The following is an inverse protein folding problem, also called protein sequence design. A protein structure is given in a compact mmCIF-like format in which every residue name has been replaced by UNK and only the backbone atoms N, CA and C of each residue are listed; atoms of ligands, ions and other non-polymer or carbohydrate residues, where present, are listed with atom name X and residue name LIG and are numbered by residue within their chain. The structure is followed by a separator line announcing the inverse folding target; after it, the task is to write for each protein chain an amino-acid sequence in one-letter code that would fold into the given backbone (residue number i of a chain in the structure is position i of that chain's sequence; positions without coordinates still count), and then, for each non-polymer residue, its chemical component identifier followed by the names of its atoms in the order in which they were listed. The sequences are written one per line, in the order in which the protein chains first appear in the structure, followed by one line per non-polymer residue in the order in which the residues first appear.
data_IF_558341808928
#
_entry.id   IF_558341808928
#
_cell.length_a   1.000
_cell.length_b   1.000
_cell.length_c   1.000
_cell.angle_alpha   90.00
_cell.angle_beta   90.00
_cell.angle_gamma   90.00
#
_symmetry.space_group_name_H-M   'P 1'
#
loop_
_entity.id
_entity.type
_entity.pdbx_description
1 polymer ?
#
# COMPACT_ATOMS: atom_id res chain seq x y z
N UNK A 1 44.41 17.91 27.85
CA UNK A 1 44.45 16.89 28.78
C UNK A 1 43.54 15.83 28.77
N UNK A 2 43.84 14.06 28.83
CA UNK A 2 43.08 13.43 29.46
C UNK A 2 41.65 13.31 29.08
N UNK A 3 40.54 12.22 29.55
CA UNK A 3 41.32 11.05 29.01
C UNK A 3 40.12 10.02 28.51
N UNK A 4 40.91 9.04 27.18
CA UNK A 4 39.90 7.94 26.76
C UNK A 4 39.67 6.83 27.53
N UNK A 5 38.29 6.46 27.76
CA UNK A 5 37.96 4.91 28.08
C UNK A 5 36.70 4.32 27.69
N UNK A 6 36.54 2.90 26.53
CA UNK A 6 37.64 1.92 26.95
C UNK A 6 36.64 0.92 26.19
N UNK A 7 36.96 0.10 25.00
CA UNK A 7 36.17 -0.94 24.83
C UNK A 7 36.04 -2.26 25.66
N UNK A 8 34.65 -2.99 25.65
CA UNK A 8 34.87 -4.41 26.33
C UNK A 8 34.03 -5.28 24.91
N UNK A 9 34.79 -6.75 24.33
CA UNK A 9 33.86 -7.04 23.51
C UNK A 9 33.87 -7.96 24.82
N UNK A 10 32.49 -9.37 24.54
CA UNK A 10 32.71 -10.90 24.91
C UNK A 10 31.15 -11.24 24.17
N UNK A 11 31.44 -12.08 22.86
CA UNK A 11 31.56 -13.18 22.87
C UNK A 11 30.94 -14.51 23.28
N UNK A 12 29.98 -14.85 22.44
CA UNK A 12 29.09 -16.19 22.54
C UNK A 12 28.64 -17.04 23.70
N UNK A 13 27.72 -17.61 23.88
CA UNK A 13 27.36 -19.15 24.32
C UNK A 13 26.23 -19.66 23.65
N UNK A 14 26.73 -20.86 22.56
CA UNK A 14 25.97 -21.80 22.16
C UNK A 14 25.39 -22.70 22.90
N UNK A 15 24.08 -23.19 22.81
CA UNK A 15 23.48 -24.33 23.48
C UNK A 15 22.78 -25.11 22.74
N UNK A 16 23.45 -26.06 22.95
CA UNK A 16 22.90 -27.77 21.86
C UNK A 16 22.07 -28.31 22.83
N UNK A 17 20.57 -28.52 22.30
CA UNK A 17 20.18 -29.86 23.01
C UNK A 17 19.31 -30.49 21.80
N UNK A 18 19.53 -32.03 21.78
CA UNK A 18 18.69 -32.51 20.90
C UNK A 18 17.77 -33.69 21.54
N UNK A 19 16.72 -34.18 21.08
CA UNK A 19 16.04 -35.08 21.19
C UNK A 19 14.54 -35.55 21.31
N UNK A 20 14.52 -36.46 19.79
CA UNK A 20 13.64 -37.38 19.52
C UNK A 20 12.32 -37.68 20.14
N UNK A 21 10.84 -37.78 19.22
CA UNK A 21 10.08 -38.69 19.62
C UNK A 21 9.67 -38.69 18.23
N UNK A 22 9.40 -40.10 18.24
CA UNK A 22 8.42 -41.08 16.95
C UNK A 22 7.18 -40.73 17.32
N UNK A 23 6.47 -40.47 16.29
CA UNK A 23 5.28 -40.75 16.14
C UNK A 23 4.31 -41.49 15.37
N UNK A 24 4.29 -42.60 15.05
CA UNK A 24 3.26 -43.74 14.76
C UNK A 24 3.07 -43.03 13.29
N UNK A 25 3.14 -43.84 12.05
CA UNK A 25 2.53 -43.82 10.98
C UNK A 25 1.15 -44.53 11.45
N UNK A 26 0.02 -43.68 10.55
CA UNK A 26 -1.40 -45.16 10.01
C UNK A 26 -1.79 -45.03 8.51
N UNK A 27 -1.33 -46.22 8.47
CA UNK A 27 -1.51 -46.81 6.59
C UNK A 27 -3.19 -46.69 6.48
N UNK A 28 -3.83 -46.23 5.56
CA UNK A 28 -4.92 -46.14 5.84
C UNK A 28 -5.23 -45.57 4.25
N UNK A 29 -5.54 -46.81 3.42
CA UNK A 29 -6.17 -46.93 1.81
C UNK A 29 -5.67 -46.43 0.86
N UNK A 30 -4.84 -47.03 0.12
CA UNK A 30 -5.09 -46.27 -1.65
C UNK A 30 -6.21 -45.96 -2.24
N UNK A 31 -6.05 -44.99 -2.70
CA UNK A 31 -7.21 -44.44 -3.93
C UNK A 31 -6.55 -43.54 -4.94
N UNK A 32 -5.75 -44.29 -5.94
CA UNK A 32 -5.38 -43.32 -7.12
C UNK A 32 -6.03 -42.23 -7.58
N UNK A 33 -5.34 -41.39 -7.74
CA UNK A 33 -6.14 -39.75 -7.69
C UNK A 33 -5.17 -39.01 -8.77
N UNK A 34 -4.35 -39.34 -9.69
CA UNK A 34 -3.45 -38.86 -11.05
C UNK A 34 -2.23 -38.15 -9.90
N UNK A 35 -1.55 -37.52 -11.02
CA UNK A 35 -0.79 -36.70 -10.61
C UNK A 35 -1.27 -35.06 -10.76
N UNK A 36 -1.70 -34.73 -9.01
CA UNK A 36 -2.07 -33.51 -8.74
C UNK A 36 -1.32 -32.59 -8.73
N UNK A 37 -1.01 -31.51 -9.23
CA UNK A 37 0.58 -30.51 -9.15
C UNK A 37 -0.20 -29.94 -7.61
N UNK A 38 1.09 -30.20 -6.52
CA UNK A 38 0.86 -29.27 -5.17
C UNK A 38 1.15 -27.87 -5.18
N UNK A 39 -0.09 -27.61 -5.37
CA UNK A 39 -0.04 -26.07 -5.51
C UNK A 39 -0.19 -25.54 -3.82
N UNK A 40 1.30 -25.58 -3.81
CA UNK A 40 1.30 -24.23 -2.01
C UNK A 40 0.72 -23.32 -2.84
N UNK A 41 -0.33 -22.68 -1.77
CA UNK A 41 -0.58 -21.23 -2.03
C UNK A 41 0.47 -19.93 -1.05
N UNK A 42 1.63 -20.09 -2.12
CA UNK A 42 2.57 -18.78 -2.04
C UNK A 42 1.95 -17.77 -2.22
N UNK A 43 1.66 -16.96 -0.66
CA UNK A 43 1.26 -15.68 -1.15
C UNK A 43 1.48 -14.71 0.02
N UNK A 44 2.92 -14.14 -0.64
CA UNK A 44 4.29 -13.63 -0.16
C UNK A 44 4.02 -12.67 -0.03
N UNK A 45 4.04 -11.73 1.40
CA UNK A 45 3.78 -9.92 1.22
C UNK A 45 5.16 -9.65 0.87
N UNK A 46 5.59 -10.28 0.03
CA UNK A 46 7.27 -9.69 0.28
C UNK A 46 7.96 -9.87 -1.30
N UNK A 47 8.76 -8.93 -2.11
CA UNK A 47 9.53 -8.16 -1.36
C UNK A 47 8.68 -7.05 -2.32
N UNK A 48 7.96 -5.64 -2.28
CA UNK A 48 7.33 -5.02 -3.27
C UNK A 48 7.96 -3.06 -2.47
N UNK A 49 8.53 -2.62 -3.34
CA UNK A 49 9.16 -2.68 -4.40
C UNK A 49 10.30 -3.76 -4.62
N UNK A 50 10.60 -3.55 -6.05
CA UNK A 50 10.33 -2.82 -7.14
C UNK A 50 9.32 -2.77 -7.81
N UNK A 51 8.85 -1.55 -7.88
CA UNK A 51 7.56 -0.77 -8.63
C UNK A 51 6.31 -2.15 -8.22
N UNK A 52 6.40 -2.76 -7.71
CA UNK A 52 5.08 -3.46 -7.11
C UNK A 52 4.78 -4.88 -8.58
N UNK A 53 5.96 -5.24 -8.87
CA UNK A 53 6.17 -6.54 -9.95
C UNK A 53 4.98 -7.49 -9.38
N UNK A 54 4.47 -7.98 -11.13
CA UNK A 54 5.29 -8.82 -11.93
C UNK A 54 4.46 -8.51 -13.50
N UNK A 55 5.45 -8.55 -14.80
CA UNK A 55 5.61 -8.50 -15.91
C UNK A 55 6.56 -9.88 -16.10
N UNK A 56 6.16 -10.89 -15.56
CA UNK A 56 7.01 -12.11 -16.34
C UNK A 56 7.10 -13.41 -15.52
N UNK A 57 6.31 -13.54 -14.68
CA UNK A 57 6.62 -14.68 -13.52
C UNK A 57 5.16 -15.08 -12.60
N UNK A 58 4.06 -15.97 -13.34
CA UNK A 58 3.12 -16.01 -12.59
C UNK A 58 2.69 -18.03 -12.63
N UNK A 59 1.52 -18.14 -11.77
CA UNK A 59 0.28 -17.32 -11.62
C UNK A 59 -0.56 -16.37 -10.46
N UNK A 60 -1.43 -15.66 -10.81
CA UNK A 60 -2.83 -16.45 -11.45
C UNK A 60 -3.71 -16.77 -10.41
N UNK A 61 -5.28 -16.21 -9.58
CA UNK A 61 -6.19 -16.32 -10.90
C UNK A 61 -7.11 -15.01 -9.65
N UNK A 62 -8.06 -14.71 -10.73
CA UNK A 62 -9.02 -13.98 -10.77
C UNK A 62 -10.56 -14.44 -10.60
N UNK A 63 -10.85 -14.53 -9.40
CA UNK A 63 -12.70 -14.61 -10.03
C UNK A 63 -13.33 -13.27 -9.96
N UNK A 64 -14.02 -12.86 -11.44
CA UNK A 64 -14.73 -11.63 -11.02
C UNK A 64 -15.96 -12.44 -11.32
N UNK A 65 -16.93 -11.69 -10.82
CA UNK A 65 -17.93 -11.83 -10.81
C UNK A 65 -19.18 -10.89 -10.53
N UNK A 66 -20.46 -10.36 -10.34
CA UNK A 66 -20.52 -10.01 -11.55
C UNK A 66 -20.95 -8.74 -11.83
N UNK A 67 -21.58 -7.68 -12.86
CA UNK A 67 -21.99 -6.60 -13.23
C UNK A 67 -23.11 -7.05 -12.66
N UNK A 68 -24.24 -5.57 -11.58
CA UNK A 68 -25.70 -5.59 -11.51
C UNK A 68 -25.79 -5.23 -10.42
N UNK A 69 -26.39 -4.16 -10.19
CA UNK A 69 -27.80 -3.61 -11.18
C UNK A 69 -27.79 -1.95 -11.54
N UNK A 70 -28.76 -2.01 -12.81
CA UNK A 70 -28.92 -0.47 -13.31
C UNK A 70 -30.21 -0.57 -11.99
N UNK A 71 -29.60 0.67 -11.42
CA UNK A 71 -31.00 1.52 -10.57
C UNK A 71 -31.42 2.31 -11.12
N UNK A 72 -33.05 1.97 -11.60
CA UNK A 72 -33.53 3.21 -12.92
C UNK A 72 -33.45 3.88 -12.23
N UNK A 73 -33.41 5.59 -13.30
CA UNK A 73 -34.03 6.52 -12.78
C UNK A 73 -35.06 7.00 -12.20
N UNK A 74 -35.36 6.91 -10.81
CA UNK A 74 -36.56 8.00 -10.24
C UNK A 74 -36.26 9.22 -10.05
N UNK A 75 -37.32 9.70 -10.74
CA UNK A 75 -37.97 11.35 -10.52
C UNK A 75 -37.67 11.29 -9.13
N UNK A 76 -37.58 12.24 -8.51
CA UNK A 76 -38.27 12.74 -7.54
C UNK A 76 -40.09 13.65 -7.53
N UNK A 77 -40.80 13.20 -7.19
CA UNK A 77 -42.18 13.77 -7.06
C UNK A 77 -41.97 14.47 -5.99
N UNK A 78 -42.40 15.77 -6.73
CA UNK A 78 -42.53 17.05 -5.38
C UNK A 78 -43.32 16.66 -4.91
N UNK A 79 -42.83 16.14 -3.34
CA UNK A 79 -43.88 16.60 -2.51
C UNK A 79 -43.22 16.85 -1.40
N UNK A 80 -43.48 18.71 -1.15
CA UNK A 80 -42.84 19.08 0.15
C UNK A 80 -43.08 19.07 1.90
N UNK A 81 -42.55 17.85 2.54
CA UNK A 81 -42.60 17.24 3.51
C UNK A 81 -40.81 18.07 4.18
N UNK A 82 -40.79 19.06 4.18
CA UNK A 82 -39.64 19.48 4.85
C UNK A 82 -39.17 18.94 6.60
N UNK A 83 -38.73 17.61 6.67
CA UNK A 83 -38.41 17.15 7.55
C UNK A 83 -37.44 17.89 8.21
N UNK A 84 -37.32 18.57 9.38
CA UNK A 84 -36.13 19.28 9.98
C UNK A 84 -34.68 18.65 10.49
N UNK A 85 -34.12 18.48 9.70
CA UNK A 85 -32.79 17.62 9.45
C UNK A 85 -31.84 18.97 10.22
N UNK A 86 -31.89 19.19 11.57
CA UNK A 86 -30.98 19.68 12.73
C UNK A 86 -29.50 19.46 12.66
N UNK A 87 -28.85 19.72 11.61
CA UNK A 87 -27.45 19.48 11.41
C UNK A 87 -26.88 20.50 10.75
N UNK A 88 -25.83 21.50 11.15
CA UNK A 88 -25.16 22.44 10.58
C UNK A 88 -24.49 22.11 8.95
N UNK A 89 -24.19 20.96 8.73
CA UNK A 89 -24.09 20.75 7.36
C UNK A 89 -24.86 21.44 5.90
N UNK A 90 -23.70 22.11 5.33
CA UNK A 90 -24.68 22.87 3.92
C UNK A 90 -25.15 21.18 3.33
N UNK A 91 -25.95 21.44 2.72
CA UNK A 91 -27.17 20.37 2.10
C UNK A 91 -25.85 20.24 0.85
N UNK A 92 -25.90 18.61 -0.06
CA UNK A 92 -25.36 18.21 -0.82
C UNK A 92 -23.58 18.01 -0.78
N UNK A 93 -23.16 18.18 0.73
CA UNK A 93 -22.13 18.09 1.06
C UNK A 93 -20.74 16.77 0.55
N UNK A 94 -21.83 15.53 0.49
CA UNK A 94 -20.76 14.46 0.77
C UNK A 94 -20.72 14.41 -1.71
N UNK A 95 -22.16 14.69 -1.97
CA UNK A 95 -22.16 14.74 -3.36
C UNK A 95 -21.00 15.57 -4.16
N UNK A 96 -21.12 17.01 -3.14
CA UNK A 96 -19.95 18.47 -3.34
C UNK A 96 -18.30 17.91 -3.02
N UNK A 97 -18.41 16.61 -2.12
CA UNK A 97 -17.15 16.62 -1.78
C UNK A 97 -16.66 15.16 -2.40
N UNK A 98 -17.13 14.33 -3.70
CA UNK A 98 -17.20 13.25 -4.29
C UNK A 98 -15.72 13.32 -4.91
N UNK A 99 -15.29 14.00 -5.50
CA UNK A 99 -13.83 14.27 -6.16
C UNK A 99 -13.11 13.93 -5.03
N UNK A 100 -12.69 13.81 -3.73
CA UNK A 100 -12.05 13.66 -2.87
C UNK A 100 -12.17 12.22 -2.21
N UNK A 101 -12.86 11.49 -2.77
CA UNK A 101 -13.19 10.09 -2.50
C UNK A 101 -11.94 9.10 -2.60
N UNK A 102 -11.68 8.17 -2.17
CA UNK A 102 -10.34 7.21 -2.42
C UNK A 102 -11.28 5.94 -3.11
N UNK A 103 -11.02 5.35 -3.61
CA UNK A 103 -11.15 4.26 -3.85
C UNK A 103 -11.28 3.22 -2.57
N UNK A 104 -12.01 2.23 -2.62
CA UNK A 104 -11.89 1.60 -1.32
C UNK A 104 -10.58 0.62 -1.87
N UNK A 105 -9.97 0.10 -0.33
CA UNK A 105 -9.01 -1.38 -0.34
C UNK A 105 -9.47 -2.29 0.06
N UNK A 106 -9.42 -3.84 -0.70
CA UNK A 106 -9.27 -4.75 -0.32
C UNK A 106 -8.40 -5.22 1.02
N UNK A 107 -8.37 -5.98 2.04
CA UNK A 107 -7.58 -6.14 3.01
C UNK A 107 -6.36 -6.74 2.40
N UNK A 108 -6.05 -7.69 1.41
CA UNK A 108 -5.16 -8.29 0.69
C UNK A 108 -4.27 -7.22 -0.40
N UNK A 109 -4.79 -6.23 -0.54
CA UNK A 109 -4.54 -5.11 -1.29
C UNK A 109 -3.95 -3.78 -0.46
N UNK A 110 -4.43 -4.39 0.64
CA UNK A 110 -3.93 -2.81 2.09
C UNK A 110 -2.68 -3.18 2.39
N UNK A 111 -2.68 -4.71 2.79
CA UNK A 111 -1.52 -5.59 3.60
C UNK A 111 -0.39 -5.48 2.32
N UNK A 112 -0.81 -5.61 1.27
CA UNK A 112 -0.18 -5.24 0.10
C UNK A 112 0.91 -4.08 -0.25
N UNK A 113 -0.02 -3.08 -0.27
CA UNK A 113 0.63 -1.71 -0.07
C UNK A 113 1.18 -1.73 1.21
N UNK A 114 1.19 -1.47 2.58
CA UNK A 114 1.81 -1.47 3.80
C UNK A 114 3.16 -2.24 3.48
N UNK A 115 3.30 -3.17 2.72
CA UNK A 115 4.58 -3.96 2.92
C UNK A 115 5.50 -2.81 1.57
N UNK A 116 4.19 -2.22 0.53
CA UNK A 116 5.31 -1.02 -0.28
C UNK A 116 5.90 0.25 0.54
N UNK A 117 4.76 0.39 1.40
CA UNK A 117 4.98 1.44 2.49
C UNK A 117 6.43 0.89 3.50
N UNK A 118 6.54 0.07 3.90
CA UNK A 118 7.66 0.01 4.64
C UNK A 118 9.32 0.00 3.77
N UNK A 119 9.04 -0.31 2.60
CA UNK A 119 10.71 -0.40 1.68
C UNK A 119 10.74 1.50 1.31
N UNK A 120 9.71 2.03 0.91
CA UNK A 120 9.52 3.31 0.13
C UNK A 120 10.42 4.16 1.91
N UNK A 121 10.05 3.71 2.72
CA UNK A 121 10.04 4.74 4.44
C UNK A 121 11.69 4.22 4.18
N UNK A 122 11.93 3.05 4.37
CA UNK A 122 13.24 2.54 4.61
C UNK A 122 14.34 3.14 3.47
N UNK A 123 13.88 3.46 2.21
CA UNK A 123 14.48 3.99 1.36
C UNK A 123 14.43 5.33 1.14
N UNK A 124 13.81 5.74 2.06
CA UNK A 124 13.92 7.69 2.16
C UNK A 124 14.52 7.97 3.43
N UNK A 125 14.45 6.97 4.42
CA UNK A 125 15.08 7.47 5.77
C UNK A 125 16.72 8.00 4.97
N UNK A 126 17.33 7.24 3.76
CA UNK A 126 18.59 7.49 3.74
C UNK A 126 18.20 9.68 3.02
N UNK A 127 17.42 9.67 2.48
CA UNK A 127 17.04 11.31 2.71
C UNK A 127 17.09 12.09 3.10
N UNK A 128 16.51 11.58 4.49
CA UNK A 128 16.11 12.18 5.50
C UNK A 128 17.66 11.96 6.64
N UNK A 129 18.51 11.30 6.19
CA UNK A 129 19.77 11.43 7.25
C UNK A 129 20.88 12.14 6.10
N UNK A 130 20.87 12.33 5.21
CA UNK A 130 21.82 13.30 4.16
C UNK A 130 21.34 14.51 3.99
N UNK A 131 19.91 14.93 4.53
CA UNK A 131 19.12 16.26 5.04
C UNK A 131 18.96 17.13 3.30
N UNK A 132 19.26 16.45 2.22
CA UNK A 132 18.92 16.79 1.03
C UNK A 132 17.03 16.37 0.25
N UNK A 133 16.06 16.90 1.25
CA UNK A 133 14.73 17.16 0.65
C UNK A 133 13.89 17.63 -0.83
N UNK A 134 15.34 18.07 -1.66
CA UNK A 134 15.35 18.02 -2.94
C UNK A 134 13.97 17.27 -3.55
N UNK A 135 13.20 17.84 -4.56
CA UNK A 135 12.26 16.65 -5.36
C UNK A 135 13.27 16.17 -6.30
N UNK A 136 14.57 16.33 -6.70
CA UNK A 136 15.66 15.43 -7.34
C UNK A 136 16.04 14.54 -6.65
N UNK A 137 16.32 14.60 -5.23
CA UNK A 137 16.64 13.39 -4.32
C UNK A 137 15.77 12.41 -3.82
N UNK A 138 14.14 12.75 -3.37
CA UNK A 138 13.43 12.32 -3.11
C UNK A 138 12.79 11.40 -4.58
N UNK A 139 13.30 11.73 -6.01
CA UNK A 139 12.72 10.96 -7.42
C UNK A 139 13.85 9.73 -7.28
N UNK A 140 14.92 10.23 -7.17
CA UNK A 140 16.66 9.40 -6.79
C UNK A 140 16.20 8.18 -6.12
N UNK A 141 15.67 8.82 -5.13
CA UNK A 141 15.38 7.14 -3.91
C UNK A 141 14.63 6.42 -4.27
N UNK A 142 13.37 7.10 -5.15
CA UNK A 142 11.74 5.95 -5.26
C UNK A 142 12.42 5.64 -6.47
N UNK A 143 13.07 6.26 -7.38
CA UNK A 143 13.81 5.53 -8.97
C UNK A 143 14.73 4.01 -8.65
N UNK A 144 15.29 4.30 -7.54
CA UNK A 144 16.47 3.08 -7.26
C UNK A 144 15.52 1.55 -6.39
N UNK A 145 14.37 2.16 -6.27
CA UNK A 145 13.28 1.54 -5.96
C UNK A 145 12.05 1.02 -7.02
N UNK A 146 12.51 1.47 -8.28
CA UNK A 146 11.97 1.49 -9.86
C UNK A 146 10.78 1.88 -9.99
N UNK A 147 10.51 3.24 -8.91
CA UNK A 147 9.47 3.93 -9.07
C UNK A 147 9.79 5.04 -9.62
N UNK A 148 9.39 5.26 -11.28
CA UNK A 148 9.15 6.56 -11.66
C UNK A 148 7.75 7.01 -11.99
N UNK A 149 7.78 7.71 -13.16
CA UNK A 149 6.58 8.75 -13.45
C UNK A 149 5.44 7.69 -14.08
N UNK A 150 5.92 6.42 -14.61
CA UNK A 150 4.71 5.87 -15.00
C UNK A 150 4.59 5.00 -14.15
N UNK A 151 4.71 5.03 -13.15
CA UNK A 151 4.03 5.18 -11.67
C UNK A 151 3.17 5.97 -10.80
N UNK A 152 2.99 6.89 -11.95
CA UNK A 152 1.88 7.90 -10.78
C UNK A 152 3.14 8.56 -10.00
N UNK A 153 4.38 8.71 -9.68
CA UNK A 153 5.35 9.53 -8.85
C UNK A 153 4.74 10.87 -9.03
N UNK A 154 5.03 11.52 -8.22
CA UNK A 154 4.31 13.00 -7.89
C UNK A 154 5.27 13.63 -6.25
N UNK A 155 6.19 14.36 -6.87
CA UNK A 155 6.68 14.72 -5.89
C UNK A 155 6.56 16.51 -5.83
N UNK A 156 6.92 17.24 -4.19
CA UNK A 156 6.65 18.74 -4.13
C UNK A 156 6.77 18.94 -2.98
N UNK A 157 7.83 19.56 -2.43
CA UNK A 157 8.20 20.42 -0.96
C UNK A 157 8.00 19.22 0.02
N UNK A 158 8.94 18.31 -0.28
CA UNK A 158 8.75 16.97 0.69
C UNK A 158 7.46 16.02 0.44
N UNK A 159 6.29 16.30 0.22
CA UNK A 159 5.37 15.62 -0.04
C UNK A 159 5.69 14.48 -1.20
N UNK A 160 5.68 13.42 -1.15
CA UNK A 160 6.04 11.93 -2.53
C UNK A 160 4.51 11.25 -1.99
N UNK A 161 4.10 10.57 -3.30
CA UNK A 161 3.08 9.18 -3.64
C UNK A 161 3.37 9.16 -4.63
N UNK A 162 2.95 7.72 -4.53
CA UNK A 162 3.46 6.65 -5.84
C UNK A 162 2.25 5.92 -5.82
N UNK A 163 1.80 5.36 -7.15
CA UNK A 163 1.14 4.31 -7.44
C UNK A 163 1.91 3.14 -7.62
N UNK A 164 1.39 1.89 -6.67
CA UNK A 164 2.36 0.56 -6.40
C UNK A 164 1.57 -0.22 -7.31
N UNK A 165 0.36 -0.23 -8.49
CA UNK A 165 -0.05 -0.88 -9.82
C UNK A 165 -1.39 -0.89 -8.76
N UNK A 166 -1.59 -1.24 -7.89
CA UNK A 166 -3.08 -1.85 -7.22
C UNK A 166 -3.60 -0.90 -6.07
N UNK A 167 -2.44 0.01 -5.20
CA UNK A 167 -2.37 0.98 -4.30
C UNK A 167 -1.94 1.91 -4.58
N UNK A 168 -2.11 3.13 -3.73
CA UNK A 168 -1.05 4.37 -3.62
C UNK A 168 -0.42 4.31 -2.17
N UNK A 169 0.74 4.67 -2.04
CA UNK A 169 1.34 4.91 -0.91
C UNK A 169 1.80 6.84 -0.88
N UNK A 170 1.55 7.76 -0.26
CA UNK A 170 1.88 8.60 -0.28
C UNK A 170 2.29 9.51 0.95
N UNK A 171 2.64 10.56 1.50
CA UNK A 171 3.56 11.11 2.42
C UNK A 171 4.16 12.37 2.26
N UNK A 172 5.22 12.66 3.06
CA UNK A 172 5.88 13.47 3.97
C UNK A 172 7.57 13.07 3.75
N UNK A 173 8.51 13.64 3.64
CA UNK A 173 9.74 13.30 4.45
C UNK A 173 10.25 14.87 4.23
N UNK A 174 11.01 15.24 5.21
CA UNK A 174 11.51 15.95 6.10
C UNK A 174 12.12 15.86 7.01
N UNK A 175 12.90 17.12 7.44
CA UNK A 175 13.56 16.95 8.46
C UNK A 175 13.14 16.20 9.99
N UNK A 176 11.96 17.01 9.93
CA UNK A 176 11.13 16.18 11.34
C UNK A 176 10.60 15.64 10.90
N UNK A 177 9.97 14.66 9.84
CA UNK A 177 8.89 13.63 9.77
C UNK A 177 9.33 12.99 8.43
N UNK A 178 9.04 11.65 8.73
CA UNK A 178 9.01 10.61 7.74
C UNK A 178 7.85 10.01 8.12
N UNK A 179 6.40 10.08 7.18
CA UNK A 179 5.33 9.81 7.20
C UNK A 179 5.28 8.49 6.01
N UNK A 180 3.62 8.01 6.08
CA UNK A 180 3.43 7.45 4.70
C UNK A 180 1.85 6.48 5.26
N UNK A 181 0.63 6.79 4.17
CA UNK A 181 -0.21 6.62 4.30
C UNK A 181 -0.63 5.23 2.82
N UNK A 182 -1.59 4.33 2.92
CA UNK A 182 -2.01 3.44 2.24
C UNK A 182 -2.79 3.63 1.65
N UNK A 183 -3.45 3.84 0.52
CA UNK A 183 -4.86 4.32 0.33
C UNK A 183 -4.98 3.60 -1.28
N UNK A 184 -6.49 3.73 -1.59
CA UNK A 184 -7.00 3.32 -3.31
C UNK A 184 -6.68 4.83 -3.66
N UNK A 185 -6.42 4.94 -4.76
CA UNK A 185 -6.45 5.83 -6.50
C UNK A 185 -7.57 6.95 -6.10
N UNK A 186 -7.47 8.06 -5.94
CA UNK A 186 -8.48 9.14 -5.77
C UNK A 186 -9.71 9.06 -6.81
N UNK A 187 -10.76 8.99 -6.74
CA UNK A 187 -11.57 9.42 -8.20
C UNK A 187 -11.75 10.11 -8.82
N UNK A 188 -11.45 11.24 -8.27
CA UNK A 188 -11.00 12.57 -9.35
C UNK A 188 -9.65 12.90 -8.74
N UNK A 189 -8.21 12.43 -9.12
CA UNK A 189 -6.67 13.19 -8.62
C UNK A 189 -6.82 14.02 -9.19
N UNK A 190 -5.73 14.75 -8.92
CA UNK A 190 -5.18 16.29 -9.06
C UNK A 190 -5.01 16.70 -10.38
N UNK A 191 -5.02 16.73 -11.12
CA UNK A 191 -5.11 17.11 -13.20
C UNK A 191 -3.39 17.90 -12.90
N UNK A 192 -3.00 16.92 -13.93
CA UNK A 192 -1.66 17.08 -14.43
C UNK A 192 -0.41 15.32 -13.65
N UNK A 193 -1.11 15.19 -12.14
CA UNK A 193 -0.43 14.06 -11.25
C UNK A 193 -0.95 12.78 -11.52
N UNK A 194 -0.15 11.84 -10.39
CA UNK A 194 -0.48 10.83 -10.60
C UNK A 194 -2.16 10.00 -9.82
N UNK A 195 -2.48 9.20 -9.64
CA UNK A 195 -3.63 9.19 -9.32
C UNK A 195 -3.35 8.80 -7.71
N UNK A 196 -2.48 9.28 -7.16
CA UNK A 196 -2.40 9.09 -5.80
C UNK A 196 -2.52 10.43 -5.27
N UNK A 197 -2.78 11.79 -5.55
CA UNK A 197 -2.78 13.23 -5.10
C UNK A 197 -4.40 13.40 -5.45
N UNK A 198 -5.09 13.57 -3.93
CA UNK A 198 -6.21 14.19 -3.66
C UNK A 198 -6.58 16.02 -5.25
N UNK A 199 -7.32 15.95 -5.62
CA UNK A 199 -7.59 16.85 -6.00
C UNK A 199 -7.88 18.44 -5.34
N UNK A 200 -7.51 19.50 -5.06
CA UNK A 200 -7.40 20.28 -4.13
C UNK A 200 -8.25 21.61 -4.69
N UNK A 201 -8.81 21.20 -6.09
CA UNK A 201 -10.01 21.77 -6.39
C UNK A 201 -11.25 21.64 -5.79
N UNK A 202 -12.20 22.59 -6.23
CA UNK A 202 -13.62 23.47 -5.12
C UNK A 202 -14.14 23.80 -6.41
N UNK A 203 -15.43 23.05 -7.25
CA UNK A 203 -16.58 23.72 -8.07
C UNK A 203 -17.05 24.85 -8.07
#
# INVERSE_FOLDING_TARGET
MSKPIRRSVAAAALLLIAGTACGTERSGEARSAGPQPSVTPQTSFAPRPTCARPPGGAPSEVPSAPAGSAGASAVPDADGTRRAENGDGAPHYEENHAYRTRAPLAEDRRARGEASALLIREELESVREEGDFSDARIAAALERLGCGKEHGVYIWSGFYSVHTGVTCVSGHVTKGELTSEVHGAYAEPQPGTGPCVENRGGH
#
